data_IF_835667112930
#
_entry.id   IF_835667112930
#
_cell.length_a   1.000
_cell.length_b   1.000
_cell.length_c   1.000
_cell.angle_alpha   90.00
_cell.angle_beta   90.00
_cell.angle_gamma   90.00
#
_symmetry.space_group_name_H-M   'P 1'
#
loop_
_entity.id
_entity.type
_entity.pdbx_description
1 polymer ?
#
# COMPACT_ATOMS: atom_id res chain seq x y z
N UNK A 1 38.92 26.13 14.81
CA UNK A 1 38.13 26.45 13.46
C UNK A 1 38.43 24.80 13.42
N UNK A 2 38.95 23.90 12.66
CA UNK A 2 38.53 22.65 12.31
C UNK A 2 37.83 21.66 13.43
N UNK A 3 38.08 21.47 14.68
CA UNK A 3 37.12 20.61 15.73
C UNK A 3 36.15 21.21 15.73
N UNK A 4 36.02 22.61 15.40
CA UNK A 4 34.61 23.34 16.07
C UNK A 4 33.48 22.95 14.17
N UNK A 5 34.18 22.76 13.31
CA UNK A 5 33.43 22.21 11.97
C UNK A 5 33.10 20.68 11.99
N UNK A 6 34.20 20.30 13.17
CA UNK A 6 34.27 18.48 12.45
C UNK A 6 32.84 17.83 14.13
N UNK A 7 32.71 19.36 14.53
CA UNK A 7 32.00 18.63 15.90
C UNK A 7 30.55 19.34 15.37
N UNK A 8 30.42 20.11 14.73
CA UNK A 8 28.90 20.62 14.17
C UNK A 8 28.95 20.11 13.10
N UNK A 9 29.57 19.40 12.33
CA UNK A 9 29.08 18.53 11.39
C UNK A 9 28.60 16.79 11.77
N UNK A 10 29.65 16.26 12.93
CA UNK A 10 29.05 15.15 13.34
C UNK A 10 27.52 15.57 14.00
N UNK A 11 27.43 16.60 14.93
CA UNK A 11 26.27 16.87 15.28
C UNK A 11 24.74 17.01 14.20
N UNK A 12 25.03 17.35 12.85
CA UNK A 12 24.23 17.18 11.92
C UNK A 12 24.19 16.12 11.42
N UNK A 13 24.84 15.08 11.38
CA UNK A 13 24.56 13.65 10.90
C UNK A 13 23.69 13.15 12.23
N UNK A 14 23.90 13.33 13.26
CA UNK A 14 23.35 12.48 14.36
C UNK A 14 22.10 13.31 14.22
N UNK A 15 21.69 14.49 14.41
CA UNK A 15 20.16 14.82 13.92
C UNK A 15 19.58 14.37 12.45
N UNK A 16 20.03 14.38 11.94
CA UNK A 16 19.49 13.29 10.30
C UNK A 16 19.63 12.27 10.73
N UNK A 17 20.09 11.40 10.94
CA UNK A 17 20.15 10.25 11.15
C UNK A 17 18.79 9.41 12.05
N UNK A 18 18.50 10.63 13.21
CA UNK A 18 17.31 10.38 13.98
C UNK A 18 16.10 10.66 13.58
N UNK A 19 16.02 11.45 12.52
CA UNK A 19 15.22 11.64 11.80
C UNK A 19 14.73 10.37 10.61
N UNK A 20 15.98 9.91 10.20
CA UNK A 20 15.63 8.99 8.78
C UNK A 20 15.21 7.66 9.65
N UNK A 21 15.84 7.69 10.84
CA UNK A 21 15.43 6.68 11.96
C UNK A 21 13.90 6.89 12.06
N UNK A 22 13.70 7.54 12.49
CA UNK A 22 12.19 8.02 12.27
C UNK A 22 11.21 7.99 11.90
N UNK A 23 11.88 8.28 10.02
CA UNK A 23 10.95 8.17 9.25
C UNK A 23 11.57 6.51 8.56
N UNK A 24 12.21 5.77 9.11
CA UNK A 24 12.43 4.14 8.76
C UNK A 24 11.53 3.64 9.77
N UNK A 25 11.19 3.82 10.91
CA UNK A 25 10.18 3.65 11.44
C UNK A 25 8.80 3.87 11.35
N UNK A 26 8.32 4.98 10.81
CA UNK A 26 7.60 5.64 10.31
C UNK A 26 8.23 5.30 8.39
N UNK A 27 8.40 4.32 7.97
CA UNK A 27 8.86 3.60 6.83
C UNK A 27 7.21 3.33 6.76
N UNK A 28 6.70 4.34 5.78
CA UNK A 28 4.95 4.20 5.69
C UNK A 28 4.76 2.85 5.34
N UNK A 29 3.74 2.13 6.55
CA UNK A 29 3.42 1.14 5.98
C UNK A 29 2.81 1.15 4.45
N UNK A 30 3.12 0.41 3.78
CA UNK A 30 2.79 0.19 2.17
C UNK A 30 0.92 0.47 2.93
N UNK A 31 0.20 0.59 3.88
CA UNK A 31 -0.77 1.72 3.75
C UNK A 31 -0.68 2.82 2.12
N UNK A 32 -0.40 2.36 1.25
CA UNK A 32 -0.62 2.17 -0.10
C UNK A 32 -2.34 1.76 1.30
N UNK A 33 -3.26 2.83 1.51
CA UNK A 33 -4.58 2.78 2.21
C UNK A 33 -5.45 2.22 1.23
N UNK A 34 -5.44 1.15 2.21
CA UNK A 34 -6.32 -0.19 2.70
C UNK A 34 -7.72 0.49 2.14
N UNK A 35 -7.98 0.83 1.04
CA UNK A 35 -9.53 1.16 0.21
C UNK A 35 -9.79 0.68 -0.73
N UNK A 36 -8.76 -0.53 -1.23
CA UNK A 36 -9.19 -1.57 -2.43
C UNK A 36 -8.15 -2.72 -2.23
N UNK A 37 -7.40 -3.11 -0.48
CA UNK A 37 -7.18 -4.88 -0.05
C UNK A 37 -8.38 -5.27 -0.31
N UNK A 38 -8.41 -6.28 -1.93
CA UNK A 38 -9.72 -7.27 -1.91
C UNK A 38 -8.87 -8.33 -1.86
N UNK A 39 -9.44 -9.59 -0.94
CA UNK A 39 -8.78 -11.02 -1.18
C UNK A 39 -9.09 -11.42 -2.56
N UNK A 40 -7.99 -12.16 -2.64
CA UNK A 40 -7.91 -12.57 -4.07
C UNK A 40 -8.50 -13.47 -4.45
N UNK A 41 -9.59 -13.77 -5.45
CA UNK A 41 -10.39 -14.43 -5.71
C UNK A 41 -9.83 -15.75 -6.25
N UNK A 42 -10.71 -17.23 -6.44
CA UNK A 42 -9.87 -17.92 -7.46
C UNK A 42 -10.25 -17.59 -9.05
N UNK A 43 -10.28 -18.47 -9.87
CA UNK A 43 -10.61 -18.64 -11.36
C UNK A 43 -11.85 -18.66 -11.27
N UNK A 44 -13.43 -17.95 -11.70
CA UNK A 44 -14.49 -18.42 -11.83
C UNK A 44 -15.56 -18.31 -10.46
N UNK A 45 -14.85 -17.93 -9.30
CA UNK A 45 -15.18 -17.00 -8.09
C UNK A 45 -15.68 -15.58 -8.47
N UNK A 46 -16.97 -15.85 -7.44
CA UNK A 46 -18.14 -14.86 -7.89
C UNK A 46 -16.92 -12.82 -7.51
N UNK A 47 -16.57 -12.25 -7.85
CA UNK A 47 -15.99 -11.24 -7.42
C UNK A 47 -16.64 -9.63 -7.31
N UNK A 48 -17.73 -9.65 -7.59
CA UNK A 48 -18.46 -8.82 -7.10
C UNK A 48 -19.98 -9.24 -7.19
N UNK A 49 -20.48 -8.35 -6.46
CA UNK A 49 -22.13 -8.60 -6.12
C UNK A 49 -23.09 -6.82 -6.27
N UNK A 50 -24.21 -7.21 -6.87
CA UNK A 50 -24.92 -6.03 -7.20
C UNK A 50 -26.11 -5.76 -6.50
N UNK A 51 -25.79 -4.91 -5.54
CA UNK A 51 -27.26 -4.90 -4.77
C UNK A 51 -28.03 -3.30 -4.99
N UNK A 52 -28.90 -3.90 -6.14
CA UNK A 52 -29.79 -2.32 -6.92
C UNK A 52 -28.65 -1.75 -7.88
N UNK A 53 -29.06 -0.51 -8.21
CA UNK A 53 -27.85 -0.02 -8.89
C UNK A 53 -26.31 0.28 -8.14
N UNK A 54 -26.07 -0.18 -7.52
CA UNK A 54 -24.56 0.08 -6.72
C UNK A 54 -23.85 -1.34 -7.03
N UNK A 55 -22.97 -1.73 -7.29
CA UNK A 55 -22.06 -2.62 -7.87
C UNK A 55 -21.12 -2.77 -6.24
N UNK A 56 -20.96 -3.73 -5.88
CA UNK A 56 -19.14 -3.87 -4.74
C UNK A 56 -18.60 -5.16 -5.18
N UNK A 57 -17.58 -4.40 -5.08
CA UNK A 57 -16.17 -5.70 -5.41
C UNK A 57 -16.45 -6.90 -4.34
N UNK A 58 -15.98 -7.36 -4.40
CA UNK A 58 -15.45 -8.49 -2.95
C UNK A 58 -14.37 -9.13 -2.63
N UNK A 59 -13.76 -9.52 -3.81
CA UNK A 59 -12.44 -9.72 -4.33
C UNK A 59 -11.41 -9.45 -5.58
N UNK A 60 -10.20 -10.00 -5.58
CA UNK A 60 -9.54 -8.99 -6.75
C UNK A 60 -9.68 -10.26 -7.74
N UNK A 61 -9.78 -10.13 -8.65
CA UNK A 61 -9.23 -12.06 -9.72
C UNK A 61 -7.59 -11.51 -9.65
N UNK A 62 -7.27 -13.10 -10.28
CA UNK A 62 -6.06 -13.07 -9.80
C UNK A 62 -5.01 -12.74 -11.66
N UNK A 63 -3.90 -12.42 -11.43
CA UNK A 63 -3.48 -11.85 -12.91
C UNK A 63 -3.67 -12.72 -14.35
N UNK A 64 -4.28 -12.17 -15.48
CA UNK A 64 -4.45 -13.04 -16.21
C UNK A 64 -5.86 -13.39 -16.53
N UNK A 65 -7.22 -12.68 -15.22
CA UNK A 65 -8.72 -12.49 -15.49
C UNK A 65 -8.97 -11.75 -14.69
N UNK A 66 -10.23 -10.74 -15.59
CA UNK A 66 -10.75 -9.58 -15.10
C UNK A 66 -12.05 -9.73 -14.13
N UNK A 67 -12.58 -9.32 -13.49
CA UNK A 67 -13.65 -9.11 -12.96
C UNK A 67 -14.92 -8.57 -13.98
N UNK A 68 -15.70 -9.50 -14.41
CA UNK A 68 -16.91 -9.11 -15.29
C UNK A 68 -18.15 -8.45 -14.81
N UNK A 69 -18.64 -7.22 -14.41
CA UNK A 69 -19.35 -6.51 -13.69
C UNK A 69 -20.59 -7.22 -14.14
N UNK A 70 -20.89 -8.20 -15.64
CA UNK A 70 -22.33 -8.53 -15.59
C UNK A 70 -22.58 -9.70 -15.02
N UNK A 71 -21.32 -10.71 -15.30
CA UNK A 71 -21.48 -12.52 -15.07
C UNK A 71 -21.42 -12.01 -13.46
N UNK A 72 -20.72 -10.83 -12.70
CA UNK A 72 -20.09 -10.84 -11.76
C UNK A 72 -19.09 -11.70 -11.33
N UNK A 73 -18.39 -12.42 -12.23
CA UNK A 73 -17.75 -13.93 -12.00
C UNK A 73 -15.91 -12.94 -12.22
N UNK A 74 -14.72 -13.76 -12.23
CA UNK A 74 -13.46 -13.59 -12.45
C UNK A 74 -13.36 -14.78 -13.47
N UNK A 75 -13.16 -13.83 -15.25
CA UNK A 75 -13.20 -14.60 -16.26
C UNK A 75 -11.80 -13.95 -17.02
#
# INVERSE_FOLDING_TARGET
YIAAYRFCLFFSIEALQEVLEKLKNKQMPLSEKKLGWLPSCDAGEQCAVRKGARVGTLCGCPRGTTCNFYVLKCL
#
